data_IF_885360612243
#
_entry.id   IF_885360612243
#
_cell.length_a   1.000
_cell.length_b   1.000
_cell.length_c   1.000
_cell.angle_alpha   90.00
_cell.angle_beta   90.00
_cell.angle_gamma   90.00
#
_symmetry.space_group_name_H-M   'P 1'
#
loop_
_entity.id
_entity.type
_entity.pdbx_description
1 polymer ?
#
# COMPACT_ATOMS: atom_id res chain seq x y z
N UNK A 1 -1.85 14.44 -18.56
CA UNK A 1 -1.86 13.36 -17.64
C UNK A 1 -3.26 12.97 -17.82
N UNK A 2 -3.52 11.66 -18.64
CA UNK A 2 -4.53 11.06 -18.36
C UNK A 2 -4.62 10.16 -17.18
N UNK A 3 -5.46 10.28 -16.39
CA UNK A 3 -5.43 9.67 -14.63
C UNK A 3 -5.85 8.10 -15.29
N UNK A 4 -4.81 8.02 -14.49
CA UNK A 4 -4.11 5.98 -14.60
C UNK A 4 -5.81 5.34 -13.80
N UNK A 5 -6.45 5.88 -13.96
CA UNK A 5 -8.17 5.11 -13.25
C UNK A 5 -8.95 5.38 -14.37
N UNK A 6 -8.33 6.20 -15.41
CA UNK A 6 -9.60 6.09 -17.14
C UNK A 6 -10.27 5.27 -17.40
N UNK A 7 -9.30 3.95 -17.31
CA UNK A 7 -9.73 2.54 -17.60
C UNK A 7 -10.11 1.56 -16.96
N UNK A 8 -10.44 1.85 -15.61
CA UNK A 8 -11.12 1.42 -14.84
C UNK A 8 -12.82 1.31 -14.88
N UNK A 9 -13.05 0.53 -14.82
CA UNK A 9 -14.89 0.20 -15.15
C UNK A 9 -14.54 -0.14 -13.30
N UNK A 10 -15.16 0.62 -12.06
CA UNK A 10 -15.20 0.41 -11.20
C UNK A 10 -16.48 1.39 -10.52
N UNK A 11 -17.02 0.13 -9.91
CA UNK A 11 -18.24 0.91 -9.37
C UNK A 11 -17.69 1.43 -7.82
N UNK A 12 -17.59 2.16 -6.78
CA UNK A 12 -17.05 2.53 -5.51
C UNK A 12 -17.68 1.43 -4.98
N UNK A 13 -17.55 1.00 -3.71
CA UNK A 13 -18.04 0.53 -2.68
C UNK A 13 -18.84 1.06 -1.72
N UNK A 14 -20.13 1.05 -1.18
CA UNK A 14 -21.06 2.39 -0.42
C UNK A 14 -20.55 0.84 1.17
N UNK A 15 -20.29 -0.22 1.71
CA UNK A 15 -20.26 -1.09 2.67
C UNK A 15 -19.16 -0.75 3.34
N UNK A 16 -19.20 -0.55 4.86
CA UNK A 16 -17.80 -0.25 5.44
C UNK A 16 -16.82 -1.76 5.07
N UNK A 17 -15.66 -1.63 4.88
CA UNK A 17 -14.61 -2.14 4.57
C UNK A 17 -13.56 -2.68 5.59
N UNK A 18 -13.20 -3.97 5.67
CA UNK A 18 -11.48 -3.79 6.41
C UNK A 18 -10.36 -4.19 5.06
N UNK A 19 -9.40 -3.88 5.18
CA UNK A 19 -8.37 -3.64 4.33
C UNK A 19 -7.28 -4.71 4.99
N UNK A 20 -6.72 -5.29 4.16
CA UNK A 20 -5.42 -5.66 4.38
C UNK A 20 -4.37 -5.50 3.64
N UNK A 21 -3.46 -4.86 3.89
CA UNK A 21 -2.29 -4.70 3.14
C UNK A 21 -0.42 -5.34 3.63
N UNK A 22 -0.11 -5.87 2.33
CA UNK A 22 1.43 -6.65 2.28
C UNK A 22 2.50 -5.18 1.35
N UNK A 23 3.45 -4.91 2.13
CA UNK A 23 4.13 -4.38 1.68
C UNK A 23 5.62 -5.26 1.26
N UNK A 24 5.64 -5.11 -0.10
CA UNK A 24 6.73 -5.89 0.23
C UNK A 24 7.77 -4.87 -0.69
N UNK A 25 8.81 -4.43 -0.25
CA UNK A 25 9.68 -3.33 -0.06
C UNK A 25 11.12 -3.78 -0.95
N UNK A 26 11.46 -3.30 -1.75
CA UNK A 26 12.48 -3.64 -3.19
C UNK A 26 13.86 -3.04 -1.84
N UNK A 27 14.79 -3.98 -1.61
CA UNK A 27 16.03 -3.98 -1.44
C UNK A 27 17.16 -3.21 -2.04
N UNK A 28 17.14 -1.76 -1.58
CA UNK A 28 18.05 -1.28 -2.34
C UNK A 28 19.31 -1.90 -3.21
N UNK A 29 19.33 -1.80 -4.39
CA UNK A 29 20.18 -2.44 -5.80
C UNK A 29 21.76 -1.95 -5.30
N UNK A 30 21.84 -0.70 -4.31
CA UNK A 30 23.12 -0.02 -4.37
C UNK A 30 23.91 -0.62 -3.25
N UNK A 31 23.25 -1.59 -2.49
CA UNK A 31 23.77 -2.59 -1.04
C UNK A 31 24.56 -3.45 -1.65
N UNK A 32 25.62 -3.87 -1.14
CA UNK A 32 26.06 -5.24 -1.47
C UNK A 32 25.87 -6.77 -1.48
N UNK A 33 26.22 -7.19 -2.30
CA UNK A 33 25.48 -8.82 -2.40
C UNK A 33 25.02 -8.91 -0.94
N UNK A 34 26.06 -9.37 -0.45
CA UNK A 34 26.32 -9.84 1.12
C UNK A 34 25.02 -9.24 2.14
N UNK A 35 24.61 -8.12 1.62
CA UNK A 35 23.78 -7.18 2.58
C UNK A 35 22.39 -7.41 2.05
N UNK A 36 22.26 -7.62 1.01
CA UNK A 36 21.07 -7.89 0.16
C UNK A 36 20.64 -9.40 0.81
N UNK A 37 21.52 -10.32 0.75
CA UNK A 37 21.03 -12.01 0.99
C UNK A 37 20.62 -12.21 2.61
N UNK A 38 21.07 -11.30 3.66
CA UNK A 38 21.02 -11.23 4.70
C UNK A 38 19.79 -10.82 5.12
N UNK A 39 19.12 -9.81 4.09
CA UNK A 39 17.79 -9.47 4.20
C UNK A 39 16.67 -9.55 3.35
N UNK A 40 17.20 -10.78 2.61
CA UNK A 40 15.68 -11.01 2.15
C UNK A 40 15.02 -12.11 2.98
N UNK A 41 13.95 -11.80 2.61
CA UNK A 41 12.78 -12.12 3.20
C UNK A 41 12.59 -11.43 4.86
N UNK A 42 13.25 -10.48 5.52
CA UNK A 42 13.35 -9.95 6.79
C UNK A 42 12.59 -9.08 6.37
N UNK A 43 11.94 -8.70 7.48
CA UNK A 43 10.97 -7.15 7.45
C UNK A 43 11.99 -5.72 7.09
N UNK A 44 11.40 -4.92 6.53
CA UNK A 44 12.39 -3.86 6.20
C UNK A 44 12.45 -3.10 7.03
N UNK A 45 13.76 -2.41 7.37
CA UNK A 45 14.33 -1.40 8.41
C UNK A 45 14.26 -0.13 7.34
N UNK A 46 13.77 -0.09 6.21
CA UNK A 46 13.87 1.18 5.92
C UNK A 46 13.41 2.32 7.02
N UNK A 47 13.99 3.59 6.67
CA UNK A 47 13.14 5.01 7.73
C UNK A 47 11.92 5.11 7.00
N UNK A 48 10.96 4.53 6.32
CA UNK A 48 9.94 4.88 5.78
C UNK A 48 8.82 4.33 7.02
N UNK A 49 7.86 4.87 7.81
CA UNK A 49 6.84 4.47 8.57
C UNK A 49 5.91 3.53 7.83
N UNK A 50 5.14 2.70 8.63
CA UNK A 50 4.53 1.78 7.35
C UNK A 50 2.99 2.74 7.77
N UNK A 51 2.75 3.57 8.62
CA UNK A 51 1.78 4.69 8.26
C UNK A 51 1.60 4.99 7.40
N UNK A 52 2.34 5.62 6.80
CA UNK A 52 3.18 6.65 5.36
C UNK A 52 2.46 5.42 4.22
N UNK A 53 2.75 4.20 4.44
CA UNK A 53 2.15 3.29 3.28
C UNK A 53 1.29 2.84 3.35
N UNK A 54 0.77 3.15 4.84
CA UNK A 54 -1.34 2.86 4.87
C UNK A 54 -1.72 3.87 4.02
N UNK A 55 -1.43 5.13 4.43
CA UNK A 55 -1.73 6.03 3.95
C UNK A 55 -2.02 6.62 2.68
N UNK A 56 -0.63 6.42 2.04
CA UNK A 56 -0.64 6.05 0.68
C UNK A 56 -1.17 5.91 -0.67
N UNK A 57 -1.85 4.39 0.30
CA UNK A 57 -2.86 3.35 -0.27
C UNK A 57 -4.18 3.90 -0.20
N UNK A 58 -4.69 4.20 1.02
CA UNK A 58 -6.01 4.13 1.64
C UNK A 58 -6.06 5.54 0.60
N UNK A 59 -5.63 6.88 0.67
CA UNK A 59 -5.67 8.03 -0.42
C UNK A 59 -5.61 7.82 -1.76
N UNK A 60 -5.49 6.21 -2.79
CA UNK A 60 -5.15 6.28 -4.21
C UNK A 60 -6.20 5.19 -4.28
N UNK A 61 -7.39 4.88 -3.12
CA UNK A 61 -8.63 4.04 -2.94
C UNK A 61 -9.46 4.78 -3.26
N UNK A 62 -9.53 5.90 -2.22
CA UNK A 62 -10.61 7.03 -2.44
C UNK A 62 -11.34 7.32 -3.18
N UNK A 63 -12.30 7.46 -3.55
CA UNK A 63 -13.37 7.50 -4.73
C UNK A 63 -12.85 6.55 -5.99
N UNK A 64 -12.05 5.98 -5.94
CA UNK A 64 -11.55 4.68 -6.97
C UNK A 64 -12.57 2.94 -6.29
N UNK A 65 -12.36 2.62 -5.50
CA UNK A 65 -12.87 1.77 -4.56
C UNK A 65 -13.89 1.54 -3.67
N UNK A 66 -13.66 2.82 -2.94
CA UNK A 66 -14.59 2.86 -2.08
C UNK A 66 -15.00 4.54 -2.03
N UNK A 67 -16.12 4.90 -1.38
CA UNK A 67 -16.86 6.77 -1.59
C UNK A 67 -15.44 7.53 -0.83
N UNK A 68 -15.41 7.02 0.33
CA UNK A 68 -15.16 7.77 1.25
C UNK A 68 -14.29 6.57 2.18
N UNK A 69 -12.92 7.24 2.75
CA UNK A 69 -11.85 6.65 3.46
C UNK A 69 -12.78 6.46 4.91
N UNK A 70 -13.57 6.86 4.98
CA UNK A 70 -14.18 6.69 6.72
C UNK A 70 -15.07 5.72 6.57
N UNK A 71 -15.43 4.87 5.39
CA UNK A 71 -15.62 3.17 5.10
C UNK A 71 -14.73 2.38 5.91
N UNK A 72 -13.39 2.64 5.90
CA UNK A 72 -12.44 1.62 6.54
C UNK A 72 -12.09 1.83 7.88
N UNK A 73 -13.23 0.49 8.09
CA UNK A 73 -12.99 0.19 9.30
C UNK A 73 -11.88 -0.37 10.44
N UNK A 74 -11.37 -1.18 9.91
CA UNK A 74 -10.05 -2.17 10.16
C UNK A 74 -8.78 -2.05 9.21
N UNK A 75 -7.72 -1.98 9.38
CA UNK A 75 -6.44 -1.93 8.60
C UNK A 75 -5.83 -3.16 9.34
N UNK A 76 -5.26 -4.38 8.87
CA UNK A 76 -4.26 -5.09 9.16
C UNK A 76 -3.13 -4.49 7.95
N UNK A 77 -1.89 -3.99 8.64
CA UNK A 77 -0.50 -4.30 7.64
C UNK A 77 0.99 -4.98 7.83
N UNK A 78 1.24 -5.19 7.25
CA UNK A 78 2.79 -5.75 7.42
C UNK A 78 3.70 -6.09 6.31
#
# INVERSE_FOLDING_TARGET
MEALTGELDTTPCENLVCVSLRFKVQIPKSWSKKKRLERENTFCDNSSDIDNYIKAILDALNGVYFKDDKQVVEVFAS
#
